data_IF_085328907652
#
_entry.id   IF_085328907652
#
_cell.length_a   1.000
_cell.length_b   1.000
_cell.length_c   1.000
_cell.angle_alpha   90.00
_cell.angle_beta   90.00
_cell.angle_gamma   90.00
#
_symmetry.space_group_name_H-M   'P 1'
#
loop_
_entity.id
_entity.type
_entity.pdbx_description
1 polymer ?
#
# COMPACT_ATOMS: atom_id res chain seq x y z
N UNK A 1 -8.88 -30.25 -37.32
CA UNK A 1 -9.97 -28.79 -37.89
C UNK A 1 -9.82 -28.36 -39.18
N UNK A 2 -10.61 -27.75 -40.11
CA UNK A 2 -10.23 -27.41 -41.47
C UNK A 2 -9.26 -25.82 -41.16
N UNK A 3 -8.61 -25.75 -42.23
CA UNK A 3 -8.07 -24.13 -42.02
C UNK A 3 -8.37 -22.80 -41.90
N UNK A 4 -9.71 -23.13 -42.56
CA UNK A 4 -11.09 -22.04 -42.01
C UNK A 4 -11.26 -21.44 -40.70
N UNK A 5 -11.38 -22.86 -40.04
CA UNK A 5 -11.97 -22.94 -38.32
C UNK A 5 -10.40 -22.00 -37.89
N UNK A 6 -9.53 -22.45 -38.42
CA UNK A 6 -8.60 -22.47 -37.55
C UNK A 6 -8.49 -20.54 -37.72
N UNK A 7 -8.30 -19.87 -38.36
CA UNK A 7 -8.28 -19.00 -39.15
C UNK A 7 -9.05 -17.76 -38.15
N UNK A 8 -10.62 -18.39 -38.12
CA UNK A 8 -11.99 -18.51 -36.89
C UNK A 8 -11.34 -17.71 -35.38
N UNK A 9 -10.81 -19.02 -35.01
CA UNK A 9 -10.13 -19.37 -33.67
C UNK A 9 -9.28 -18.10 -33.59
N UNK A 10 -8.30 -17.89 -34.02
CA UNK A 10 -6.64 -17.36 -34.42
C UNK A 10 -7.77 -15.79 -34.33
N UNK A 11 -8.32 -15.54 -35.22
CA UNK A 11 -9.31 -13.82 -35.32
C UNK A 11 -10.05 -13.67 -33.52
N UNK A 12 -10.66 -14.19 -33.65
CA UNK A 12 -11.63 -14.66 -32.55
C UNK A 12 -10.50 -13.99 -31.20
N UNK A 13 -9.68 -15.05 -30.81
CA UNK A 13 -8.68 -14.74 -30.23
C UNK A 13 -8.06 -13.73 -30.08
N UNK A 14 -7.07 -13.44 -31.02
CA UNK A 14 -7.14 -12.08 -31.09
C UNK A 14 -7.58 -11.04 -30.79
N UNK A 15 -8.91 -10.94 -31.37
CA UNK A 15 -9.77 -9.72 -31.36
C UNK A 15 -10.38 -9.51 -29.39
N UNK A 16 -11.00 -10.91 -29.06
CA UNK A 16 -10.42 -10.83 -27.82
C UNK A 16 -9.75 -10.06 -26.55
N UNK A 17 -8.48 -10.76 -27.13
CA UNK A 17 -7.04 -10.62 -26.43
C UNK A 17 -7.24 -8.89 -26.75
N UNK A 18 -7.47 -8.01 -27.46
CA UNK A 18 -7.39 -6.74 -28.02
C UNK A 18 -8.19 -5.92 -27.31
N UNK A 19 -9.84 -6.38 -27.54
CA UNK A 19 -10.82 -5.62 -26.12
C UNK A 19 -10.41 -5.68 -24.89
N UNK A 20 -9.36 -7.39 -24.51
CA UNK A 20 -9.32 -7.31 -22.95
C UNK A 20 -8.22 -5.97 -22.58
N UNK A 21 -7.20 -5.46 -23.79
CA UNK A 21 -6.55 -4.69 -23.35
C UNK A 21 -6.45 -3.39 -23.12
N UNK A 22 -7.93 -3.53 -24.32
CA UNK A 22 -8.49 -2.08 -24.14
C UNK A 22 -9.04 -1.33 -23.10
N UNK A 23 -9.96 -2.44 -22.42
CA UNK A 23 -10.70 -2.34 -21.08
C UNK A 23 -9.76 -2.26 -20.32
N UNK A 24 -8.64 -3.01 -20.03
CA UNK A 24 -7.64 -2.92 -19.11
C UNK A 24 -7.31 -1.26 -19.10
N UNK A 25 -6.80 -0.84 -20.46
CA UNK A 25 -6.28 0.43 -20.05
C UNK A 25 -7.05 1.41 -20.02
N UNK A 26 -8.42 1.46 -19.81
CA UNK A 26 -9.42 2.30 -19.35
C UNK A 26 -9.60 1.77 -17.96
N UNK A 27 -9.89 0.65 -17.45
CA UNK A 27 -10.15 0.64 -15.98
C UNK A 27 -8.50 1.44 -15.38
N UNK A 28 -7.17 1.21 -15.87
CA UNK A 28 -5.92 1.89 -15.52
C UNK A 28 -6.53 3.42 -15.14
N UNK A 29 -7.13 4.38 -16.07
CA UNK A 29 -7.43 5.08 -16.46
C UNK A 29 -8.05 5.88 -15.55
N UNK A 30 -8.95 4.88 -15.23
CA UNK A 30 -10.19 5.41 -14.37
C UNK A 30 -9.31 5.35 -13.04
N UNK A 31 -8.59 4.27 -12.51
CA UNK A 31 -8.49 4.05 -11.29
C UNK A 31 -6.83 5.33 -11.02
N UNK A 32 -6.04 5.66 -12.27
CA UNK A 32 -5.78 7.22 -11.81
C UNK A 32 -6.16 8.02 -11.62
N UNK A 33 -7.12 8.18 -11.90
CA UNK A 33 -8.25 9.51 -11.75
C UNK A 33 -8.52 9.71 -10.22
N UNK A 34 -8.74 8.40 -9.42
CA UNK A 34 -8.55 8.70 -7.79
C UNK A 34 -7.33 9.10 -7.28
N UNK A 35 -6.24 9.43 -7.86
CA UNK A 35 -5.16 10.28 -7.44
C UNK A 35 -5.44 11.80 -7.33
N UNK A 36 -5.86 12.12 -8.64
CA UNK A 36 -6.42 13.38 -8.91
C UNK A 36 -7.69 14.09 -8.26
N UNK A 37 -8.62 13.03 -7.75
CA UNK A 37 -9.76 13.13 -6.67
C UNK A 37 -9.67 13.35 -5.37
N UNK A 38 -7.95 12.86 -4.78
CA UNK A 38 -8.29 12.71 -3.81
C UNK A 38 -6.89 13.91 -3.48
N UNK A 39 -5.98 14.44 -4.31
CA UNK A 39 -5.74 15.56 -4.28
C UNK A 39 -5.80 17.29 -4.20
N UNK A 40 -7.00 16.75 -4.95
CA UNK A 40 -8.06 18.26 -5.28
C UNK A 40 -9.25 17.73 -3.95
N UNK A 41 -9.58 17.09 -3.66
CA UNK A 41 -10.58 17.01 -2.25
C UNK A 41 -9.43 18.00 -0.85
N UNK A 42 -8.32 17.78 -1.18
CA UNK A 42 -7.17 18.32 0.27
C UNK A 42 -6.75 19.26 -0.44
N UNK A 43 -6.89 20.17 -1.79
CA UNK A 43 -6.63 21.06 -2.32
C UNK A 43 -4.85 21.40 -2.52
N UNK A 44 -4.58 20.15 -3.16
CA UNK A 44 -3.28 19.88 -3.29
C UNK A 44 -3.05 19.59 -4.99
N UNK A 45 -1.93 20.97 -5.26
CA UNK A 45 -1.19 20.85 -6.21
C UNK A 45 -0.27 20.91 -6.56
N UNK A 46 0.15 19.81 -7.54
CA UNK A 46 1.42 19.08 -7.49
C UNK A 46 2.57 20.05 -8.63
N UNK A 47 3.44 20.43 -8.20
CA UNK A 47 4.46 21.13 -9.47
C UNK A 47 4.04 20.63 -10.27
N UNK A 48 4.19 21.07 -11.67
CA UNK A 48 5.12 20.70 -12.77
C UNK A 48 6.52 20.87 -13.14
N UNK A 49 7.32 20.01 -13.23
CA UNK A 49 8.35 19.93 -13.47
C UNK A 49 9.06 18.49 -13.39
N UNK A 50 10.75 18.79 -14.05
CA UNK A 50 11.54 17.43 -13.88
C UNK A 50 12.10 17.93 -12.81
N UNK A 51 12.38 16.63 -11.98
CA UNK A 51 13.78 16.40 -11.13
C UNK A 51 15.02 17.00 -11.06
N UNK A 52 15.44 18.07 -10.25
CA UNK A 52 16.55 18.23 -10.10
C UNK A 52 17.56 16.91 -10.37
N UNK A 53 18.33 16.91 -11.85
CA UNK A 53 19.45 15.57 -11.12
C UNK A 53 20.56 15.89 -10.29
N UNK A 54 21.09 16.75 -10.32
CA UNK A 54 22.35 17.24 -9.49
C UNK A 54 22.05 18.20 -8.15
N UNK A 55 21.71 18.05 -6.97
CA UNK A 55 22.10 19.16 -6.21
C UNK A 55 22.93 19.03 -4.76
N UNK A 56 22.73 20.13 -4.20
CA UNK A 56 23.69 19.96 -3.02
C UNK A 56 22.81 19.99 -1.70
N UNK A 57 23.53 19.52 -0.68
CA UNK A 57 22.81 19.97 1.11
C UNK A 57 23.69 20.07 1.59
N UNK A 58 23.80 20.63 2.57
CA UNK A 58 24.30 21.49 3.98
C UNK A 58 25.10 20.37 4.62
N UNK A 59 25.54 20.28 5.17
CA UNK A 59 26.55 19.28 6.70
C UNK A 59 25.31 18.84 7.64
N UNK A 60 24.64 20.22 8.09
CA UNK A 60 23.68 20.61 8.76
C UNK A 60 22.41 19.88 8.90
N UNK A 61 22.31 19.94 7.34
CA UNK A 61 20.88 19.28 6.23
C UNK A 61 20.90 17.93 7.06
N UNK A 62 22.27 16.74 6.58
CA UNK A 62 22.44 15.49 6.86
C UNK A 62 21.75 14.86 7.76
N UNK A 63 21.53 15.54 8.81
CA UNK A 63 21.16 14.86 10.65
C UNK A 63 21.87 13.56 10.96
N UNK A 64 20.67 12.57 10.79
CA UNK A 64 21.36 11.32 11.06
C UNK A 64 21.05 10.15 9.81
N UNK A 65 20.70 10.54 8.88
CA UNK A 65 20.73 9.64 7.50
C UNK A 65 21.84 10.17 6.22
N UNK A 66 22.19 8.91 6.33
CA UNK A 66 23.64 9.91 4.82
C UNK A 66 23.11 9.10 3.46
N UNK A 67 22.39 9.71 3.24
CA UNK A 67 21.62 8.81 2.22
C UNK A 67 21.13 10.03 1.02
N UNK A 68 21.45 10.21 -0.44
CA UNK A 68 21.28 11.40 -1.34
C UNK A 68 19.88 11.00 -1.78
N UNK A 69 19.23 10.06 -2.21
CA UNK A 69 18.33 9.57 -2.16
C UNK A 69 17.25 10.36 -1.49
N UNK A 70 17.34 10.26 -0.22
CA UNK A 70 16.31 10.60 0.90
C UNK A 70 16.13 12.28 1.00
N UNK A 71 16.82 12.94 0.47
CA UNK A 71 17.61 14.30 0.23
C UNK A 71 17.21 14.85 -1.06
N UNK A 72 16.97 14.08 -2.04
CA UNK A 72 16.09 14.74 -2.95
C UNK A 72 15.36 16.03 -3.35
N UNK A 73 15.66 17.22 -3.93
CA UNK A 73 14.69 18.20 -4.04
C UNK A 73 13.45 18.27 -3.67
N UNK A 74 12.86 17.32 -4.51
CA UNK A 74 11.26 17.21 -5.03
C UNK A 74 10.73 16.39 -3.72
N UNK A 75 11.33 16.03 -2.87
CA UNK A 75 10.68 15.91 -1.25
C UNK A 75 11.01 17.22 -0.52
N UNK A 76 11.32 18.01 -0.49
CA UNK A 76 11.19 19.48 0.17
C UNK A 76 10.02 20.08 -0.04
N UNK A 77 9.37 19.94 -1.43
CA UNK A 77 7.40 19.44 -1.50
C UNK A 77 6.99 19.11 -0.50
N UNK A 78 7.10 17.88 -0.51
CA UNK A 78 6.37 17.69 0.47
C UNK A 78 6.01 18.05 1.56
N UNK A 79 7.38 18.38 2.41
CA UNK A 79 7.15 19.10 3.65
C UNK A 79 6.67 20.86 3.33
N UNK A 80 6.60 21.17 2.59
CA UNK A 80 5.56 22.21 1.99
C UNK A 80 4.40 22.23 2.11
N UNK A 81 3.85 21.00 1.35
CA UNK A 81 2.83 20.76 1.67
C UNK A 81 2.30 20.63 2.69
N UNK A 82 2.79 19.59 3.49
CA UNK A 82 2.56 18.91 4.24
C UNK A 82 2.58 20.08 6.25
N UNK A 83 2.98 21.12 5.83
CA UNK A 83 2.96 22.61 6.47
C UNK A 83 1.97 23.91 6.42
N UNK A 84 1.82 23.69 4.63
CA UNK A 84 0.59 24.94 4.54
C UNK A 84 -0.67 24.10 4.48
N UNK A 85 -0.97 23.19 4.53
CA UNK A 85 -2.59 22.25 4.40
C UNK A 85 -3.15 23.23 5.47
N UNK A 86 -4.18 23.19 4.91
CA UNK A 86 -5.65 23.42 6.31
C UNK A 86 -5.97 22.73 7.16
N UNK A 87 -5.80 21.29 6.80
CA UNK A 87 -6.32 20.29 7.30
C UNK A 87 -4.96 19.66 8.30
N UNK A 88 -5.74 18.68 9.43
CA UNK A 88 -4.63 18.29 10.74
C UNK A 88 -3.86 17.39 9.85
N UNK A 89 -2.36 17.17 10.60
CA UNK A 89 -1.37 16.30 10.09
C UNK A 89 -0.81 16.11 10.78
N UNK A 90 -0.52 14.69 11.14
CA UNK A 90 -0.03 13.57 11.88
C UNK A 90 0.87 12.80 11.75
N UNK A 91 1.93 11.78 11.68
CA UNK A 91 2.26 11.05 11.52
C UNK A 91 1.54 9.37 11.97
N UNK A 92 1.96 8.50 10.93
CA UNK A 92 1.15 7.08 11.54
C UNK A 92 1.58 6.88 13.34
N UNK A 93 2.37 6.87 13.89
CA UNK A 93 3.03 6.82 14.59
C UNK A 93 1.73 7.22 15.95
N UNK A 94 1.59 8.57 15.76
CA UNK A 94 0.61 9.51 16.72
C UNK A 94 -0.61 9.37 15.92
N UNK A 95 -0.86 8.61 14.70
CA UNK A 95 -2.83 7.84 14.54
C UNK A 95 -2.71 6.56 14.93
N UNK A 96 -1.92 6.01 15.20
CA UNK A 96 -2.02 4.48 15.73
C UNK A 96 -2.14 4.08 17.25
N UNK A 97 -2.94 3.23 17.53
CA UNK A 97 -2.49 2.58 18.60
C UNK A 97 -1.70 1.47 18.62
N UNK A 98 -1.48 0.89 17.74
CA UNK A 98 -0.34 0.08 17.36
C UNK A 98 0.43 0.09 16.21
N UNK A 99 1.86 0.11 16.14
CA UNK A 99 2.32 -0.59 14.70
C UNK A 99 3.10 -1.59 15.28
N UNK A 100 2.87 -3.12 14.02
CA UNK A 100 3.90 -4.01 14.36
C UNK A 100 4.18 -4.59 13.08
N UNK A 101 5.26 -5.38 13.56
CA UNK A 101 5.80 -6.27 11.77
C UNK A 101 5.82 -7.98 12.44
N UNK A 102 5.73 -8.91 11.56
CA UNK A 102 5.80 -10.22 11.71
C UNK A 102 6.78 -10.72 12.05
N UNK A 103 7.28 -11.91 12.13
CA UNK A 103 8.39 -12.69 11.57
C UNK A 103 8.17 -14.07 11.09
N UNK A 104 8.78 -15.06 10.04
CA UNK A 104 9.06 -15.77 9.57
C UNK A 104 9.18 -16.65 9.89
N UNK A 105 8.25 -17.74 10.33
CA UNK A 105 8.71 -19.36 11.04
C UNK A 105 10.00 -19.83 10.00
N UNK A 106 10.49 -20.37 10.51
CA UNK A 106 11.35 -21.38 9.48
C UNK A 106 10.36 -22.47 8.72
N UNK A 107 10.90 -22.39 7.30
CA UNK A 107 10.28 -24.00 6.50
C UNK A 107 10.30 -24.91 6.87
N UNK A 108 11.79 -25.10 7.85
CA UNK A 108 12.15 -26.50 8.23
C UNK A 108 11.95 -26.50 9.41
N UNK A 109 10.60 -26.91 9.36
CA UNK A 109 9.28 -27.54 10.38
C UNK A 109 8.08 -27.38 10.12
N UNK A 110 7.16 -28.13 11.51
CA UNK A 110 6.05 -28.28 11.82
C UNK A 110 5.31 -27.08 11.79
N UNK A 111 5.85 -26.28 11.25
CA UNK A 111 5.07 -24.37 11.71
C UNK A 111 3.86 -24.18 10.88
N UNK A 112 3.85 -24.75 9.57
CA UNK A 112 2.76 -24.29 8.64
C UNK A 112 1.88 -25.81 8.83
N UNK A 113 0.47 -25.56 8.02
CA UNK A 113 -0.70 -26.67 8.42
C UNK A 113 -1.48 -26.37 7.35
N UNK A 114 -2.61 -27.16 6.98
CA UNK A 114 -3.79 -26.95 5.81
C UNK A 114 -4.43 -25.56 6.52
N UNK A 115 -5.63 -25.39 5.42
CA UNK A 115 -6.24 -24.46 6.01
C UNK A 115 -7.59 -24.69 6.97
N UNK A 116 -7.58 -26.21 6.99
CA UNK A 116 -8.84 -26.56 7.99
C UNK A 116 -8.24 -26.67 9.36
N UNK A 117 -7.10 -26.47 9.43
CA UNK A 117 -6.58 -26.43 11.06
C UNK A 117 -5.70 -25.21 11.22
N UNK A 118 -5.43 -24.12 10.59
CA UNK A 118 -4.57 -23.53 10.65
C UNK A 118 -5.03 -21.63 10.60
N UNK A 119 -4.25 -20.75 11.25
CA UNK A 119 -4.25 -19.48 11.18
C UNK A 119 -3.98 -18.86 9.94
N UNK A 120 -4.47 -18.06 9.11
CA UNK A 120 -4.33 -17.37 7.70
C UNK A 120 -2.78 -16.52 8.29
N UNK A 121 -1.74 -16.40 7.71
CA UNK A 121 -0.57 -15.71 7.51
C UNK A 121 0.08 -15.16 6.17
N UNK A 122 0.07 -14.09 6.00
CA UNK A 122 -0.01 -13.02 5.10
C UNK A 122 1.41 -12.94 4.94
N UNK A 123 1.68 -12.62 3.54
CA UNK A 123 3.12 -12.06 3.13
C UNK A 123 2.78 -11.02 2.53
N UNK A 124 3.85 -10.11 2.01
CA UNK A 124 4.12 -9.03 1.14
C UNK A 124 3.50 -9.24 -0.45
N UNK A 125 3.58 -10.77 -0.88
CA UNK A 125 3.39 -11.15 -2.59
C UNK A 125 1.43 -11.31 -2.44
N UNK A 126 0.55 -11.40 -1.19
CA UNK A 126 -0.17 -11.95 -1.07
C UNK A 126 -0.96 -10.78 -1.07
N UNK A 127 -0.76 -9.36 -1.09
CA UNK A 127 -1.37 -7.90 -1.57
C UNK A 127 -1.29 -8.01 -3.00
N UNK A 128 -2.43 -8.03 -3.66
CA UNK A 128 -2.65 -8.14 -5.16
C UNK A 128 -1.91 -6.73 -6.08
N UNK A 129 -1.48 -6.56 -7.10
CA UNK A 129 -1.49 -5.16 -8.32
C UNK A 129 -2.99 -4.32 -7.65
N UNK A 130 -3.97 -4.45 -7.47
CA UNK A 130 -4.63 -3.66 -6.96
C UNK A 130 -4.90 -3.18 -5.65
N UNK A 131 -4.18 -3.52 -4.89
CA UNK A 131 -3.74 -3.07 -3.55
C UNK A 131 -4.86 -3.58 -2.48
N UNK A 132 -5.18 -4.89 -3.01
CA UNK A 132 -6.25 -5.75 -2.00
C UNK A 132 -5.31 -7.31 -1.76
N UNK A 133 -5.87 -7.61 -0.88
CA UNK A 133 -5.40 -9.18 0.15
C UNK A 133 -6.40 -10.37 -0.87
N UNK A 134 -5.30 -11.29 -1.39
CA UNK A 134 -6.04 -12.28 -1.87
C UNK A 134 -6.16 -13.10 -1.02
N UNK A 135 -6.74 -13.21 -0.44
CA UNK A 135 -7.69 -14.65 0.77
C UNK A 135 -7.55 -16.26 0.17
N UNK A 136 -7.76 -16.49 -1.45
CA UNK A 136 -7.88 -17.37 -2.02
C UNK A 136 -6.65 -18.40 -1.62
N UNK A 137 -5.50 -17.70 -1.66
CA UNK A 137 -4.15 -18.64 -1.88
C UNK A 137 -3.00 -18.11 -0.54
N UNK A 138 -3.47 -18.22 0.31
CA UNK A 138 -2.74 -17.81 1.58
C UNK A 138 -2.11 -19.43 2.33
N UNK A 139 -0.99 -18.73 3.51
CA UNK A 139 -0.62 -19.95 3.75
C UNK A 139 -1.41 -19.86 5.11
N UNK A 140 -1.20 -21.00 6.01
CA UNK A 140 -1.38 -21.12 6.94
C UNK A 140 -0.86 -21.81 8.24
N UNK A 141 -0.76 -20.90 9.43
CA UNK A 141 0.28 -21.52 10.54
C UNK A 141 -0.44 -22.07 11.85
N UNK A 142 0.05 -22.56 12.37
CA UNK A 142 -0.35 -23.74 13.33
C UNK A 142 -0.95 -22.64 14.63
N UNK A 143 -2.15 -23.04 15.29
CA UNK A 143 -2.60 -22.37 16.64
C UNK A 143 -1.42 -22.07 17.38
N UNK A 144 -0.27 -22.77 17.90
CA UNK A 144 0.86 -23.03 18.60
C UNK A 144 1.73 -21.91 18.25
N UNK A 145 2.18 -21.57 16.75
CA UNK A 145 2.69 -20.25 16.26
C UNK A 145 2.07 -18.71 16.69
N UNK A 146 0.95 -19.39 15.90
CA UNK A 146 -0.68 -17.41 16.36
C UNK A 146 -0.25 -17.54 17.63
N UNK A 147 -0.41 -18.40 18.63
CA UNK A 147 -0.76 -17.90 19.72
C UNK A 147 0.81 -17.40 20.86
N UNK A 148 1.91 -18.28 20.15
CA UNK A 148 2.91 -17.65 20.88
C UNK A 148 3.83 -17.34 20.54
N UNK A 149 4.57 -17.74 19.37
CA UNK A 149 5.48 -17.29 18.58
C UNK A 149 5.15 -15.50 17.87
N UNK A 150 4.25 -16.04 17.15
CA UNK A 150 3.82 -14.90 16.29
C UNK A 150 2.33 -14.12 16.82
N UNK A 151 2.65 -14.16 18.41
CA UNK A 151 1.85 -13.31 19.54
C UNK A 151 1.47 -11.62 19.44
N UNK A 152 2.78 -11.29 18.74
CA UNK A 152 2.80 -9.71 18.64
C UNK A 152 2.01 -9.28 17.20
N UNK A 153 1.75 -9.95 16.21
CA UNK A 153 1.53 -9.18 14.83
C UNK A 153 0.57 -10.22 14.35
N UNK A 154 -0.83 -10.22 15.35
CA UNK A 154 -1.63 -10.71 15.08
C UNK A 154 -2.91 -9.34 14.58
N UNK A 155 -3.59 -9.59 13.58
CA UNK A 155 -4.49 -8.74 12.58
C UNK A 155 -5.25 -8.46 13.36
N UNK A 156 -6.42 -7.34 13.21
CA UNK A 156 -7.43 -7.02 13.68
C UNK A 156 -8.23 -6.46 11.95
N UNK A 157 -9.71 -6.59 11.91
CA UNK A 157 -10.42 -5.96 10.74
C UNK A 157 -10.04 -4.66 11.23
N UNK A 158 -9.82 -3.92 9.85
CA UNK A 158 -9.50 -2.33 9.49
C UNK A 158 -7.29 -2.10 10.41
N UNK A 159 -6.83 -3.27 10.20
CA UNK A 159 -5.45 -3.10 10.23
C UNK A 159 -4.85 -2.26 8.90
N UNK A 160 -4.21 -1.42 8.80
CA UNK A 160 -3.19 -1.36 7.32
C UNK A 160 -2.24 -1.65 7.51
N UNK A 161 -2.24 -2.63 6.29
CA UNK A 161 -1.02 -3.46 5.79
C UNK A 161 0.13 -2.44 4.78
N UNK A 162 1.60 -2.28 4.87
CA UNK A 162 2.37 -1.55 4.42
C UNK A 162 3.44 -2.50 4.23
N UNK A 163 3.73 -3.24 2.57
CA UNK A 163 5.21 -3.77 2.35
C UNK A 163 6.09 -2.95 2.63
N UNK A 164 7.29 -3.88 3.01
CA UNK A 164 8.61 -3.34 3.83
C UNK A 164 9.17 -3.54 3.19
N UNK A 165 9.44 -4.84 1.82
CA UNK A 165 10.60 -5.41 1.04
C UNK A 165 10.50 -6.05 -0.04
N UNK A 166 11.01 -6.27 -1.14
CA UNK A 166 11.29 -7.09 -2.43
C UNK A 166 9.80 -5.62 -3.52
N UNK A 167 9.57 -6.48 -4.55
CA UNK A 167 9.12 -6.07 -5.39
C UNK A 167 7.58 -5.34 -5.09
N UNK A 168 7.03 -5.61 -4.17
CA UNK A 168 5.81 -5.23 -3.28
C UNK A 168 6.11 -3.40 -2.85
N UNK A 169 7.71 -3.96 -2.57
CA UNK A 169 7.42 -2.03 -1.14
C UNK A 169 6.61 -1.26 -1.40
N UNK A 170 5.99 -0.94 -0.50
CA UNK A 170 5.48 0.13 -0.65
C UNK A 170 4.10 0.02 -0.88
N UNK A 171 3.41 -1.24 -1.46
CA UNK A 171 2.37 -1.61 -1.34
C UNK A 171 1.43 -1.43 0.02
N UNK A 172 0.18 -0.75 -0.27
CA UNK A 172 -1.17 -0.79 0.94
C UNK A 172 -1.84 -1.21 0.53
N UNK A 173 -2.57 -1.86 1.79
CA UNK A 173 -3.94 -2.67 2.19
C UNK A 173 -4.64 -2.65 3.10
N UNK A 174 -5.66 -2.91 3.64
CA UNK A 174 -6.42 -2.78 4.77
C UNK A 174 -6.81 -4.16 4.84
N UNK A 175 -6.52 -5.03 6.01
CA UNK A 175 -7.33 -6.04 6.33
C UNK A 175 -8.98 -6.37 6.69
N UNK A 176 -9.59 -7.03 5.75
CA UNK A 176 -11.22 -6.59 5.56
C UNK A 176 -11.66 -8.16 6.41
N UNK A 177 -10.62 -8.73 6.69
CA UNK A 177 -11.64 -10.24 7.42
C UNK A 177 -11.56 -9.86 9.07
N UNK A 178 -12.58 -10.92 8.85
CA UNK A 178 -13.12 -10.19 11.10
C UNK A 178 -12.31 -11.68 11.47
N UNK A 179 -11.48 -12.55 10.71
CA UNK A 179 -10.81 -13.78 11.27
C UNK A 179 -9.15 -13.37 11.86
N UNK A 180 -9.17 -14.15 12.81
CA UNK A 180 -7.53 -13.77 12.95
C UNK A 180 -6.52 -14.12 12.34
N UNK A 181 -5.69 -13.61 12.02
CA UNK A 181 -4.29 -13.39 11.08
C UNK A 181 -2.76 -13.35 11.65
N UNK A 182 -1.90 -13.85 11.16
CA UNK A 182 -0.86 -13.21 11.12
C UNK A 182 -0.06 -12.69 9.99
N UNK A 183 0.80 -11.43 10.14
CA UNK A 183 1.74 -11.12 9.07
C UNK A 183 3.19 -11.85 9.11
N UNK A 184 3.58 -11.94 8.02
CA UNK A 184 5.20 -11.88 7.86
C UNK A 184 6.28 -10.95 8.16
N UNK A 185 7.03 -10.71 8.07
CA UNK A 185 8.32 -9.90 8.27
C UNK A 185 8.44 -8.66 7.40
N UNK A 186 7.93 -8.93 6.55
CA UNK A 186 8.37 -8.32 4.74
C UNK A 186 6.55 -7.47 5.03
N UNK A 187 5.72 -7.36 6.24
CA UNK A 187 4.68 -6.43 6.27
C UNK A 187 4.84 -5.50 7.62
N UNK A 188 4.22 -4.54 7.47
CA UNK A 188 4.21 -3.76 8.71
C UNK A 188 2.52 -3.55 9.00
N UNK A 189 2.25 -3.93 10.05
CA UNK A 189 0.51 -3.70 10.09
C UNK A 189 0.46 -2.35 10.98
N UNK A 190 -0.35 -1.30 10.61
CA UNK A 190 -0.75 0.20 11.66
C UNK A 190 -2.03 0.10 11.75
N UNK A 191 -2.64 -0.28 13.11
CA UNK A 191 -3.64 -0.07 13.63
C UNK A 191 -4.27 0.83 14.08
N UNK A 192 -5.19 2.01 13.66
CA UNK A 192 -5.55 3.52 14.06
C UNK A 192 -6.12 3.37 14.87
N UNK A 193 -5.57 4.71 15.64
CA UNK A 193 -6.85 5.37 16.95
C UNK A 193 -8.13 5.44 16.36
N UNK A 194 -8.92 6.21 17.05
CA UNK A 194 -10.46 6.93 16.39
C UNK A 194 -10.40 8.02 15.64
N UNK A 195 -9.06 8.48 15.02
CA UNK A 195 -8.98 9.59 14.66
C UNK A 195 -8.88 9.69 13.09
N UNK A 196 -8.41 8.71 12.46
CA UNK A 196 -8.72 8.38 11.06
C UNK A 196 -9.45 6.93 10.53
N UNK A 197 -9.66 7.38 9.14
CA UNK A 197 -10.50 6.42 9.40
C UNK A 197 -9.51 5.13 8.12
N UNK A 198 -9.36 3.92 8.28
CA UNK A 198 -8.48 3.35 8.30
C UNK A 198 -8.18 2.94 6.47
N UNK A 199 -9.75 2.79 5.49
CA UNK A 199 -9.53 3.39 4.32
C UNK A 199 -9.42 4.46 3.59
N UNK A 200 -9.37 5.28 4.50
CA UNK A 200 -9.00 6.78 4.26
C UNK A 200 -7.39 7.02 4.35
N UNK A 201 -7.03 6.49 5.33
CA UNK A 201 -5.44 6.89 5.61
C UNK A 201 -4.72 5.82 4.31
N UNK A 202 -5.61 4.44 3.80
CA UNK A 202 -5.12 3.79 2.56
C UNK A 202 -5.05 4.58 1.46
N UNK A 203 -6.45 5.32 1.18
CA UNK A 203 -6.54 5.44 -0.26
C UNK A 203 -5.15 6.91 -0.29
N UNK A 204 -5.19 7.59 0.97
CA UNK A 204 -4.02 9.00 0.76
C UNK A 204 -2.76 8.24 0.78
N UNK A 205 -2.24 7.14 1.04
CA UNK A 205 -0.88 6.95 1.16
C UNK A 205 -0.67 5.70 -0.16
N UNK A 206 -1.84 5.48 -0.67
CA UNK A 206 -1.94 4.91 -2.40
C UNK A 206 -1.80 6.48 -3.34
N UNK A 207 -2.51 7.77 -2.91
CA UNK A 207 -2.08 8.88 -3.33
C UNK A 207 -0.36 8.98 -3.39
N UNK A 208 -0.40 10.07 -4.92
CA UNK A 208 0.75 10.68 -4.99
C UNK A 208 1.84 10.78 -3.88
N UNK A 209 1.50 11.65 -3.52
CA UNK A 209 2.06 12.71 -1.80
C UNK A 209 2.52 11.25 -1.03
N UNK A 210 1.19 10.42 -1.08
CA UNK A 210 1.63 8.81 -0.16
C UNK A 210 2.82 8.54 -0.69
N UNK A 211 2.71 7.90 -2.02
CA UNK A 211 4.04 7.18 -2.40
C UNK A 211 5.64 7.93 -2.63
N UNK A 212 5.33 8.79 -2.63
CA UNK A 212 6.30 9.73 -2.48
C UNK A 212 6.91 9.84 -1.01
N UNK A 213 6.10 9.89 -0.22
CA UNK A 213 6.68 9.55 1.55
C UNK A 213 7.39 8.83 1.51
N UNK A 214 6.59 7.39 1.02
CA UNK A 214 7.29 5.85 0.87
C UNK A 214 8.15 5.80 -0.16
N UNK A 215 8.84 6.14 -1.38
CA UNK A 215 9.62 6.06 -1.77
C UNK A 215 11.05 7.50 -1.21
N UNK A 216 10.72 8.48 -0.52
CA UNK A 216 11.91 8.97 0.17
C UNK A 216 12.40 8.08 1.27
N UNK A 217 11.78 7.44 1.91
CA UNK A 217 12.06 6.68 3.54
C UNK A 217 12.79 5.50 3.12
N UNK A 218 12.46 4.87 1.78
CA UNK A 218 13.35 3.58 1.20
C UNK A 218 14.56 3.51 1.58
N UNK A 219 15.17 2.36 1.93
CA UNK A 219 16.71 2.47 1.71
C UNK A 219 17.57 1.83 1.14
N UNK A 220 18.11 2.19 0.37
CA UNK A 220 18.85 1.34 -1.01
C UNK A 220 20.64 0.97 -0.50
N UNK A 221 19.81 -0.19 0.52
CA UNK A 221 20.93 -0.91 0.81
C UNK A 221 21.35 -2.26 -0.26
N UNK A 222 21.78 -3.37 0.84
CA UNK A 222 22.08 -4.67 -0.37
C UNK A 222 20.67 -5.00 -0.50
N UNK A 223 19.33 -5.25 -0.28
CA UNK A 223 18.08 -4.89 0.07
C UNK A 223 17.23 -3.64 0.12
N UNK A 224 16.14 -3.34 -0.36
CA UNK A 224 15.39 -2.18 -0.56
C UNK A 224 14.31 -2.37 0.60
N UNK A 225 14.33 -1.89 1.97
CA UNK A 225 13.72 -2.13 2.55
C UNK A 225 12.93 -0.82 3.06
N UNK A 226 11.46 -0.42 4.29
CA UNK A 226 11.13 0.67 4.69
C UNK A 226 10.90 -0.68 6.26
N UNK A 227 11.91 0.04 7.44
CA UNK A 227 11.70 0.03 9.12
C UNK A 227 10.69 0.43 9.37
N UNK A 228 10.10 0.05 10.35
CA UNK A 228 9.14 0.27 11.47
C UNK A 228 8.81 1.74 11.75
N UNK A 229 9.82 2.26 12.18
CA UNK A 229 10.33 3.81 12.76
C UNK A 229 10.02 4.71 11.33
N UNK A 230 10.43 4.61 10.11
CA UNK A 230 10.02 5.00 9.15
C UNK A 230 8.85 4.68 8.08
N UNK A 231 7.92 3.64 8.72
CA UNK A 231 6.18 3.52 8.86
C UNK A 231 5.89 4.15 9.84
N UNK A 232 6.44 4.40 11.18
CA UNK A 232 5.95 5.58 11.94
C UNK A 232 5.79 7.14 11.64
N UNK A 233 7.10 7.31 10.87
CA UNK A 233 7.07 8.67 10.39
C UNK A 233 6.27 9.01 9.40
N UNK A 234 5.76 8.10 8.56
CA UNK A 234 5.25 8.50 7.47
C UNK A 234 3.64 9.39 7.90
N UNK A 235 3.42 10.69 7.63
CA UNK A 235 2.40 11.50 7.59
C UNK A 235 1.24 11.25 6.84
N UNK A 236 -0.12 11.42 7.26
CA UNK A 236 -1.50 11.64 7.12
C UNK A 236 -1.76 13.09 6.98
N UNK A 237 -2.34 13.93 5.86
CA UNK A 237 -3.20 15.20 5.97
C UNK A 237 -4.70 13.83 6.04
N UNK A 238 -5.32 15.05 7.18
CA UNK A 238 -6.73 14.19 7.52
C UNK A 238 -7.76 15.28 7.28
N UNK A 239 -8.95 15.43 6.74
CA UNK A 239 -9.97 16.43 7.50
C UNK A 239 -11.09 15.54 8.48
N UNK A 240 -12.30 15.91 8.87
CA UNK A 240 -13.03 15.52 9.74
C UNK A 240 -13.22 14.05 9.09
N UNK A 241 -13.90 13.18 10.29
CA UNK A 241 -14.27 12.21 9.52
C UNK A 241 -15.03 11.85 8.63
N UNK A 242 -16.82 12.87 8.93
CA UNK A 242 -17.26 13.17 7.98
C UNK A 242 -16.82 12.83 6.21
N UNK A 243 -16.03 13.98 6.35
CA UNK A 243 -14.84 14.21 5.19
C UNK A 243 -13.84 12.97 4.64
N UNK A 244 -13.84 12.32 5.55
CA UNK A 244 -12.52 11.06 5.13
C UNK A 244 -13.84 9.82 4.73
N UNK A 245 -15.09 9.48 5.22
CA UNK A 245 -16.29 8.83 5.09
C UNK A 245 -16.55 9.08 3.33
N UNK A 246 -17.00 10.53 3.39
CA UNK A 246 -17.48 10.75 2.42
C UNK A 246 -16.38 10.64 0.82
N UNK A 247 -14.94 10.81 0.90
CA UNK A 247 -14.02 10.54 -0.24
C UNK A 247 -13.82 8.88 -0.15
N UNK A 248 -14.16 8.29 0.97
CA UNK A 248 -13.72 6.48 1.01
C UNK A 248 -14.88 6.15 0.11
N UNK A 249 -15.85 7.40 0.29
CA UNK A 249 -17.69 6.54 -0.51
C UNK A 249 -17.49 6.73 -1.73
N UNK A 250 -17.00 8.23 -2.04
CA UNK A 250 -16.62 8.21 -3.85
C UNK A 250 -15.45 7.44 -4.25
N UNK A 251 -14.52 7.23 -3.82
CA UNK A 251 -13.58 6.29 -4.50
C UNK A 251 -13.71 4.88 -4.49
N UNK A 252 -14.62 3.98 -3.79
CA UNK A 252 -15.22 2.95 -3.69
C UNK A 252 -15.86 2.71 -4.87
N UNK A 253 -16.97 3.84 -5.08
CA UNK A 253 -17.46 3.56 -6.69
C UNK A 253 -16.69 3.76 -7.33
N UNK A 254 -15.47 4.56 -7.93
CA UNK A 254 -14.65 5.56 -9.12
C UNK A 254 -13.72 3.57 -8.91
N UNK A 255 -13.48 2.81 -7.70
CA UNK A 255 -12.71 1.44 -7.87
C UNK A 255 -13.92 0.16 -8.07
N UNK A 256 -14.84 0.15 -8.02
CA UNK A 256 -16.52 -0.39 -8.42
C UNK A 256 -16.51 -0.42 -10.08
N UNK A 257 -16.48 0.43 -10.28
CA UNK A 257 -16.24 0.93 -12.02
C UNK A 257 -15.42 0.58 -12.70
N UNK A 258 -14.20 0.45 -12.25
CA UNK A 258 -13.05 -0.02 -12.81
C UNK A 258 -12.71 -1.44 -12.85
N UNK A 259 -13.75 -2.16 -11.57
CA UNK A 259 -13.85 -3.79 -11.68
C UNK A 259 -14.48 -3.78 -12.96
N UNK A 260 -15.44 -3.47 -13.09
CA UNK A 260 -16.31 -3.98 -13.77
C UNK A 260 -16.14 -3.62 -14.99
N UNK A 261 -14.79 -3.39 -15.66
CA UNK A 261 -14.11 -3.08 -17.09
C UNK A 261 -13.30 -4.49 -17.05
N UNK A 262 -12.87 -5.52 -16.20
CA UNK A 262 -11.93 -6.47 -16.16
C UNK A 262 -12.78 -8.09 -16.18
#
# INVERSE_FOLDING_TARGET
MPKNEQKKIAKFAFDTRKNAKEMEEKAIKILLSIDDFVLSELGIDMPRGAAERVFHIWSDEIQTRLDPSYFRPIFKMLDKIFSTTKYNVKTLKNLSSKIMSGSTPLSVGDAYTDQSDGIPFLRSGDINPDNKIDFDNLNFIKQEIHSKKLRGSQLKKGDLLIALIGATIGQVSIYSSDKEANISQNLASVRFNEEVVSDYAKEFLLSKIGQMQLERVKRYAARVNINLDEVGSLQVIYPSKDKQNEMVGKIRKIRAKATELR
#
